data_IF_442085506319
#
_entry.id   IF_442085506319
#
_cell.length_a   1.000
_cell.length_b   1.000
_cell.length_c   1.000
_cell.angle_alpha   90.00
_cell.angle_beta   90.00
_cell.angle_gamma   90.00
#
_symmetry.space_group_name_H-M   'P 1'
#
loop_
_entity.id
_entity.type
_entity.pdbx_description
1 polymer ?
#
# COMPACT_ATOMS: atom_id res chain seq x y z
N UNK A 1 -26.92 16.32 -27.67
CA UNK A 1 -27.18 16.32 -26.75
C UNK A 1 -26.74 14.62 -26.46
N UNK A 2 -25.76 13.80 -26.66
CA UNK A 2 -25.56 12.66 -26.18
C UNK A 2 -24.14 12.11 -26.39
N UNK A 3 -23.04 13.15 -27.10
CA UNK A 3 -21.53 12.84 -26.86
C UNK A 3 -20.39 13.17 -25.96
N UNK A 4 -21.11 14.10 -25.33
CA UNK A 4 -19.82 15.12 -24.12
C UNK A 4 -20.18 14.26 -22.85
N UNK A 5 -21.45 13.22 -22.68
CA UNK A 5 -21.87 12.60 -20.84
C UNK A 5 -21.19 11.30 -21.16
N UNK A 6 -20.88 10.77 -22.19
CA UNK A 6 -19.77 9.21 -22.52
C UNK A 6 -18.79 9.29 -21.65
N UNK A 7 -17.73 10.70 -22.81
CA UNK A 7 -16.49 10.54 -22.38
C UNK A 7 -16.18 11.10 -20.73
N UNK A 8 -16.99 11.75 -20.46
CA UNK A 8 -16.97 11.85 -18.47
C UNK A 8 -16.83 10.83 -17.81
N UNK A 9 -18.00 10.17 -18.23
CA UNK A 9 -18.13 8.80 -17.26
C UNK A 9 -17.58 7.82 -17.56
N UNK A 10 -16.46 7.70 -18.90
CA UNK A 10 -15.60 7.04 -19.02
C UNK A 10 -14.53 7.09 -18.72
N UNK A 11 -13.82 8.57 -18.96
CA UNK A 11 -12.88 9.04 -17.75
C UNK A 11 -12.88 8.67 -16.01
N UNK A 12 -14.05 9.03 -15.84
CA UNK A 12 -13.99 8.80 -14.26
C UNK A 12 -14.43 7.13 -14.09
N UNK A 13 -14.52 6.51 -14.48
CA UNK A 13 -14.23 5.03 -14.58
C UNK A 13 -12.91 4.26 -15.04
N UNK A 14 -12.31 4.72 -15.86
CA UNK A 14 -10.80 4.46 -15.98
C UNK A 14 -9.93 5.45 -14.86
N UNK A 15 -10.05 6.67 -14.06
CA UNK A 15 -9.82 7.01 -12.93
C UNK A 15 -9.90 5.91 -11.68
N UNK A 16 -11.12 5.71 -11.58
CA UNK A 16 -11.91 5.38 -10.54
C UNK A 16 -11.19 3.75 -10.62
N UNK A 17 -10.89 3.13 -11.43
CA UNK A 17 -10.29 1.43 -11.37
C UNK A 17 -8.46 1.74 -11.62
N UNK A 18 -8.09 2.75 -12.15
CA UNK A 18 -6.73 2.82 -12.23
C UNK A 18 -6.35 3.50 -10.06
N UNK A 19 -7.11 4.02 -9.94
CA UNK A 19 -6.65 4.86 -8.01
C UNK A 19 -6.80 4.02 -7.24
N UNK A 20 -8.23 2.09 -7.39
CA UNK A 20 -8.17 0.77 -6.68
C UNK A 20 -6.74 0.60 -7.08
N UNK A 21 -6.59 0.39 -8.05
CA UNK A 21 -5.23 -0.68 -8.23
C UNK A 21 -4.23 -0.04 -7.20
N UNK A 22 -4.29 1.39 -7.68
CA UNK A 22 -2.66 1.92 -6.80
C UNK A 22 -3.39 1.93 -5.34
N UNK A 23 -4.37 2.20 -4.97
CA UNK A 23 -4.85 1.90 -3.67
C UNK A 23 -4.62 0.29 -2.80
N UNK A 24 -4.77 -0.78 -3.36
CA UNK A 24 -4.41 -2.07 -3.59
C UNK A 24 -3.11 -2.11 -3.22
N UNK A 25 -2.50 -1.45 -4.58
CA UNK A 25 -0.69 -1.87 -3.72
C UNK A 25 -0.70 -1.00 -2.70
N UNK A 26 -0.91 0.45 -2.29
CA UNK A 26 -0.30 1.16 -1.31
C UNK A 26 -0.87 0.18 -0.17
N UNK A 27 -1.89 -0.78 -0.12
CA UNK A 27 -2.98 -1.81 1.55
C UNK A 27 -2.11 -2.41 1.36
N UNK A 28 -1.25 -3.13 0.15
CA UNK A 28 -0.37 -4.44 0.73
C UNK A 28 0.67 -3.49 0.89
N UNK A 29 1.50 -2.81 0.70
CA UNK A 29 2.26 -1.86 1.37
C UNK A 29 2.76 -1.99 2.30
N UNK A 30 1.86 -0.95 3.00
CA UNK A 30 1.20 -0.84 4.63
C UNK A 30 0.96 -2.02 5.39
N UNK A 31 0.38 -2.85 4.85
CA UNK A 31 -0.36 -4.23 5.41
C UNK A 31 1.26 -5.02 6.06
N UNK A 32 2.16 -4.67 4.85
CA UNK A 32 3.46 -5.62 5.42
C UNK A 32 4.47 -4.55 6.16
N UNK A 33 4.07 -3.35 5.69
CA UNK A 33 4.87 -2.40 6.41
C UNK A 33 4.50 -2.48 8.17
N UNK A 34 3.20 -2.42 8.43
CA UNK A 34 2.22 -2.79 10.08
C UNK A 34 2.11 -4.10 10.14
N UNK A 35 2.70 -4.81 9.36
CA UNK A 35 2.62 -6.52 10.28
C UNK A 35 2.04 -6.84 10.31
N UNK A 36 0.87 -6.49 9.39
CA UNK A 36 -0.72 -7.24 9.56
C UNK A 36 -0.44 -8.70 9.02
N UNK A 37 -0.90 -9.64 10.11
CA UNK A 37 -0.50 -11.30 9.61
C UNK A 37 -0.61 -12.01 8.47
N UNK A 38 -2.30 -11.55 8.43
CA UNK A 38 -3.16 -12.24 7.04
C UNK A 38 -2.26 -11.67 5.89
N UNK A 39 -1.27 -11.10 5.81
CA UNK A 39 -0.69 -10.28 4.65
C UNK A 39 0.91 -10.66 5.26
N UNK A 40 1.35 -10.55 6.03
CA UNK A 40 2.95 -11.38 6.31
C UNK A 40 2.97 -12.94 6.57
N UNK A 41 2.15 -13.53 6.41
CA UNK A 41 2.34 -14.67 6.91
C UNK A 41 2.74 -15.63 5.24
N UNK A 42 2.12 -15.11 4.68
CA UNK A 42 1.50 -15.47 3.01
C UNK A 42 3.35 -14.93 2.25
N UNK A 43 3.29 -13.97 2.57
CA UNK A 43 4.50 -12.83 2.14
C UNK A 43 5.51 -13.16 2.65
N UNK A 44 6.04 -14.17 3.79
CA UNK A 44 7.33 -14.74 4.71
C UNK A 44 7.56 -16.16 3.80
N UNK A 45 5.80 -17.07 3.82
CA UNK A 45 6.25 -18.11 2.97
C UNK A 45 6.58 -18.07 1.52
N UNK A 46 6.12 -17.23 0.57
CA UNK A 46 6.63 -16.67 -0.73
C UNK A 46 7.86 -16.53 -0.49
N UNK A 47 8.72 -15.53 0.23
CA UNK A 47 9.88 -15.35 -0.17
C UNK A 47 10.61 -16.51 0.80
N UNK A 48 10.62 -17.32 1.51
CA UNK A 48 11.28 -18.57 1.57
C UNK A 48 11.28 -19.59 0.40
N UNK A 49 10.30 -19.44 0.07
CA UNK A 49 10.41 -19.94 -1.30
C UNK A 49 11.07 -19.59 -2.32
N UNK A 50 11.11 -18.11 -2.82
CA UNK A 50 11.89 -17.58 -3.45
C UNK A 50 13.45 -18.19 -3.45
N UNK A 51 13.38 -17.66 -2.45
CA UNK A 51 15.55 -18.21 -1.88
C UNK A 51 15.34 -18.74 -0.73
N UNK A 52 15.14 -20.22 -0.51
CA UNK A 52 15.30 -20.73 1.00
C UNK A 52 16.56 -20.77 1.36
N UNK A 53 17.58 -20.13 1.03
CA UNK A 53 18.73 -19.89 2.01
C UNK A 53 18.79 -18.26 2.46
N UNK A 54 18.88 -17.25 1.32
CA UNK A 54 18.33 -15.89 1.37
C UNK A 54 17.23 -15.71 2.41
N UNK A 55 16.48 -15.78 2.97
CA UNK A 55 15.37 -16.16 3.23
C UNK A 55 15.16 -17.27 4.82
N UNK A 56 16.07 -17.78 5.02
CA UNK A 56 16.29 -19.03 5.88
C UNK A 56 15.51 -18.64 7.17
N UNK A 57 16.19 -17.16 7.29
CA UNK A 57 16.41 -16.89 9.20
C UNK A 57 14.93 -15.80 9.31
N UNK A 58 14.30 -15.10 8.11
CA UNK A 58 13.28 -14.51 8.17
C UNK A 58 12.21 -14.23 9.12
N UNK A 59 12.48 -13.23 9.87
CA UNK A 59 11.37 -13.28 10.89
C UNK A 59 10.27 -12.41 10.81
N UNK A 60 10.20 -11.30 10.15
CA UNK A 60 9.11 -10.78 9.41
C UNK A 60 9.49 -10.05 8.46
N UNK A 61 8.96 -10.10 7.02
CA UNK A 61 9.31 -9.51 5.61
C UNK A 61 8.67 -7.66 5.62
N UNK A 62 9.78 -7.16 5.08
CA UNK A 62 9.19 -5.64 4.86
C UNK A 62 8.72 -5.55 3.50
N UNK A 63 8.58 -3.78 3.08
CA UNK A 63 8.36 -3.93 1.22
C UNK A 63 8.80 -2.50 1.28
N UNK A 64 9.54 -2.53 -0.08
CA UNK A 64 9.84 -1.10 -1.04
C UNK A 64 8.91 -0.69 -1.95
N UNK A 65 8.44 0.51 -1.76
CA UNK A 65 7.51 0.79 -3.10
C UNK A 65 8.17 1.03 -4.47
N UNK A 66 8.42 0.67 -5.78
CA UNK A 66 8.77 1.19 -6.46
C UNK A 66 8.38 1.67 -7.68
N UNK A 67 6.86 1.09 -8.13
CA UNK A 67 5.71 1.39 -9.03
C UNK A 67 6.27 2.84 -9.96
N UNK A 68 5.68 2.25 -11.41
CA UNK A 68 6.84 2.92 -12.62
C UNK A 68 5.93 4.60 -12.59
N UNK A 69 4.78 4.91 -12.37
CA UNK A 69 4.44 6.51 -12.15
C UNK A 69 5.04 7.29 -10.93
N UNK A 70 5.46 6.72 -9.60
CA UNK A 70 6.08 6.75 -8.89
C UNK A 70 7.59 7.19 -8.89
N UNK A 71 8.19 6.38 -10.00
CA UNK A 71 9.73 6.84 -10.19
C UNK A 71 10.32 7.83 -11.38
N UNK A 72 9.09 8.25 -11.83
CA UNK A 72 8.77 9.87 -12.40
C UNK A 72 8.80 11.60 -11.76
N UNK A 73 8.92 10.74 -10.55
CA UNK A 73 9.09 11.97 -9.91
C UNK A 73 10.40 12.00 -9.21
N UNK A 74 11.07 13.23 -9.59
CA UNK A 74 12.72 13.64 -8.93
C UNK A 74 12.95 13.09 -7.80
N UNK A 75 13.95 12.61 -7.80
CA UNK A 75 14.30 11.90 -6.39
C UNK A 75 14.21 10.90 -5.81
N UNK A 76 12.42 9.80 -6.19
CA UNK A 76 12.34 8.71 -5.98
C UNK A 76 13.07 7.25 -6.52
N UNK A 77 13.56 7.84 -7.29
CA UNK A 77 15.50 6.15 -7.46
C UNK A 77 16.33 6.26 -6.72
N UNK A 78 16.58 7.40 -6.04
CA UNK A 78 17.61 8.09 -4.72
C UNK A 78 17.28 7.83 -3.63
N UNK A 79 15.71 8.05 -3.58
CA UNK A 79 15.22 7.37 -2.32
C UNK A 79 15.07 5.94 -1.96
N UNK A 80 14.65 5.42 -3.34
CA UNK A 80 14.61 3.57 -3.48
C UNK A 80 15.97 3.07 -2.47
N UNK A 81 17.20 4.07 -3.73
CA UNK A 81 18.61 3.26 -3.13
C UNK A 81 18.93 3.54 -1.85
N UNK A 82 18.34 4.79 -1.26
CA UNK A 82 18.87 5.21 0.24
C UNK A 82 17.72 4.76 1.33
N UNK A 83 16.52 4.40 1.23
CA UNK A 83 15.31 3.26 1.74
C UNK A 83 15.87 1.79 2.25
N UNK A 84 16.51 1.34 0.39
CA UNK A 84 17.34 0.33 0.94
C UNK A 84 18.92 0.88 1.37
N UNK A 85 19.44 -1.11 2.35
CA UNK A 85 20.81 -1.00 2.78
C UNK A 85 21.78 -0.61 1.41
N UNK A 86 22.90 0.21 1.53
CA UNK A 86 23.96 0.24 0.38
C UNK A 86 24.23 -0.49 -0.16
N UNK A 87 24.27 -1.87 -0.12
CA UNK A 87 24.40 -2.89 -0.57
C UNK A 87 23.66 -4.04 -0.88
N UNK A 88 22.45 -3.21 -0.88
CA UNK A 88 21.05 -3.93 -1.39
C UNK A 88 21.01 -4.63 -2.90
N UNK A 89 20.52 -6.18 -3.11
CA UNK A 89 20.61 -6.58 -3.81
C UNK A 89 19.06 -7.40 -4.38
N UNK A 90 18.75 -7.28 -5.70
CA UNK A 90 17.83 -8.21 -6.19
C UNK A 90 18.09 -9.33 -6.47
N UNK A 91 17.66 -10.12 -6.37
CA UNK A 91 17.13 -12.05 -6.22
C UNK A 91 16.20 -12.24 -7.47
N UNK A 92 17.00 -12.00 -8.42
CA UNK A 92 16.67 -12.86 -9.84
C UNK A 92 16.15 -14.47 -10.08
N UNK A 93 15.71 -14.61 -10.72
CA UNK A 93 15.26 -16.79 -11.20
C UNK A 93 16.37 -16.85 -11.49
N UNK A 94 16.92 -18.73 -11.45
CA UNK A 94 17.76 -19.17 -11.68
C UNK A 94 19.02 -18.66 -11.00
N UNK A 95 20.18 -19.68 -11.34
CA UNK A 95 21.59 -19.55 -10.58
C UNK A 95 22.35 -18.20 -11.18
N UNK A 96 23.30 -18.10 -10.21
CA UNK A 96 24.03 -16.58 -10.49
C UNK A 96 23.82 -15.47 -9.20
N UNK A 97 25.19 -14.46 -9.73
CA UNK A 97 24.97 -13.64 -8.96
C UNK A 97 23.94 -12.54 -9.30
N UNK A 98 23.63 -11.96 -7.77
CA UNK A 98 22.46 -11.21 -7.88
C UNK A 98 23.00 -9.76 -8.08
N UNK A 99 21.66 -8.88 -8.23
CA UNK A 99 21.89 -7.72 -8.84
C UNK A 99 21.68 -6.92 -7.93
N UNK A 100 22.93 -5.94 -7.51
CA UNK A 100 23.02 -4.72 -7.15
C UNK A 100 21.87 -3.29 -7.68
N UNK A 101 21.15 -2.95 -6.53
CA UNK A 101 20.37 -1.89 -6.79
C UNK A 101 20.88 -0.66 -7.76
N UNK A 102 22.01 -0.20 -7.33
CA UNK A 102 22.56 0.85 -8.09
C UNK A 102 22.44 0.98 -9.43
N UNK A 103 22.98 -0.50 -9.99
CA UNK A 103 23.38 -0.92 -11.31
C UNK A 103 22.02 -1.30 -12.43
N UNK A 104 21.26 -1.20 -11.44
CA UNK A 104 19.94 -1.14 -12.55
C UNK A 104 19.07 -0.50 -12.61
N UNK A 105 18.25 0.21 -11.24
CA UNK A 105 17.42 0.83 -10.41
C UNK A 105 16.94 1.83 -11.92
N UNK A 106 17.82 2.88 -11.89
CA UNK A 106 17.69 4.02 -12.82
C UNK A 106 16.97 3.76 -14.17
N UNK A 107 18.08 2.35 -14.60
CA UNK A 107 17.53 2.07 -16.05
C UNK A 107 15.92 1.51 -15.71
N UNK A 108 15.49 0.65 -14.61
CA UNK A 108 13.93 -0.07 -14.73
C UNK A 108 13.15 1.04 -14.50
N UNK A 109 13.70 2.24 -13.98
CA UNK A 109 12.37 3.63 -13.81
C UNK A 109 12.23 4.49 -14.98
N UNK A 110 13.03 4.06 -16.29
CA UNK A 110 12.50 4.75 -17.64
C UNK A 110 11.38 3.87 -17.95
N UNK A 111 10.96 2.34 -16.85
CA UNK A 111 9.87 1.50 -17.58
C UNK A 111 9.59 1.02 -19.26
N UNK A 112 8.89 0.58 -19.60
CA UNK A 112 8.95 -0.37 -20.41
C UNK A 112 10.03 -0.31 -21.53
N UNK A 113 10.63 1.23 -21.99
CA UNK A 113 11.56 1.89 -22.79
C UNK A 113 12.76 0.87 -22.25
N UNK A 114 13.05 0.62 -21.24
CA UNK A 114 14.40 0.73 -20.50
C UNK A 114 14.63 -1.31 -21.07
N UNK A 115 13.49 -1.93 -21.16
CA UNK A 115 14.00 -3.29 -21.48
C UNK A 115 14.80 -4.14 -22.47
N UNK A 116 15.15 -3.34 -23.53
CA UNK A 116 16.53 -3.15 -23.94
C UNK A 116 17.63 -3.32 -23.36
N UNK A 117 17.77 -2.77 -22.70
CA UNK A 117 18.84 -2.14 -21.24
C UNK A 117 19.35 -3.05 -20.68
N UNK A 118 18.14 -3.86 -20.26
CA UNK A 118 18.17 -4.36 -18.60
C UNK A 118 18.66 -5.70 -19.71
N UNK A 119 19.59 -6.70 -18.70
CA UNK A 119 19.71 -8.15 -18.67
C UNK A 119 19.17 -8.85 -18.98
N UNK A 120 19.06 -9.77 -19.34
CA UNK A 120 17.69 -11.20 -19.89
C UNK A 120 17.04 -11.51 -18.37
N UNK A 121 17.66 -11.84 -17.03
CA UNK A 121 17.24 -12.18 -16.39
C UNK A 121 16.49 -11.77 -15.03
N UNK A 122 16.38 -9.70 -15.74
CA UNK A 122 15.91 -9.05 -15.19
C UNK A 122 14.83 -8.15 -16.11
N UNK A 123 14.92 -8.31 -17.48
CA UNK A 123 14.63 -7.96 -18.41
C UNK A 123 12.71 -7.09 -17.85
N UNK A 124 11.56 -7.49 -16.87
CA UNK A 124 10.71 -7.70 -16.75
C UNK A 124 10.42 -6.41 -15.01
N UNK A 125 12.15 -6.59 -14.72
CA UNK A 125 11.78 -5.73 -13.58
C UNK A 125 11.02 -4.41 -13.33
N UNK A 126 11.04 -3.79 -14.01
CA UNK A 126 10.46 -2.65 -14.30
C UNK A 126 8.64 -2.28 -14.32
N UNK A 127 8.11 -3.85 -14.08
CA UNK A 127 6.84 -3.58 -13.57
C UNK A 127 6.65 -3.65 -12.43
N UNK A 128 7.83 -4.16 -11.61
CA UNK A 128 7.46 -4.02 -10.25
C UNK A 128 7.00 -3.50 -9.76
N UNK A 129 6.13 -3.39 -8.29
CA UNK A 129 5.15 -2.39 -7.69
C UNK A 129 5.92 -2.37 -6.69
N UNK A 130 6.24 -3.32 -5.63
CA UNK A 130 7.04 -3.59 -4.42
C UNK A 130 8.23 -4.67 -4.85
N UNK A 131 9.43 -4.22 -3.77
CA UNK A 131 10.61 -5.03 -3.87
C UNK A 131 10.31 -5.60 -1.98
N UNK A 132 10.07 -7.02 -1.89
CA UNK A 132 9.93 -7.49 -0.70
C UNK A 132 11.25 -7.87 -0.11
N UNK A 133 11.72 -8.22 1.08
CA UNK A 133 12.59 -8.32 1.65
C UNK A 133 12.63 -8.66 3.28
N UNK A 134 13.41 -9.37 3.74
CA UNK A 134 13.46 -9.13 5.46
C UNK A 134 13.83 -7.52 6.22
N UNK A 135 13.95 -7.46 7.34
CA UNK A 135 14.37 -6.44 8.19
C UNK A 135 15.18 -5.50 7.67
N UNK A 136 16.40 -6.26 7.53
CA UNK A 136 17.84 -6.16 7.03
C UNK A 136 17.81 -5.16 5.53
N UNK A 137 17.12 -5.64 4.89
CA UNK A 137 16.75 -4.49 3.28
C UNK A 137 17.91 -5.15 2.78
N UNK A 138 18.49 -6.10 2.97
CA UNK A 138 19.88 -6.51 2.59
C UNK A 138 19.13 -7.35 0.78
N UNK A 139 18.40 -7.94 0.92
CA UNK A 139 18.14 -8.81 0.03
C UNK A 139 16.81 -8.76 -0.60
N UNK A 140 16.22 -8.55 -1.79
CA UNK A 140 14.94 -8.09 -2.53
C UNK A 140 14.29 -9.49 -3.16
N UNK A 141 13.01 -9.66 -3.11
CA UNK A 141 12.03 -10.24 -4.41
C UNK A 141 11.09 -9.32 -4.75
N UNK A 142 11.08 -8.57 -6.05
CA UNK A 142 10.59 -8.06 -6.95
C UNK A 142 9.22 -8.92 -7.16
N UNK A 143 8.18 -7.99 -6.52
CA UNK A 143 6.69 -8.58 -6.69
C UNK A 143 5.86 -7.63 -7.52
N UNK A 144 5.23 -7.74 -8.16
CA UNK A 144 3.48 -7.23 -8.86
C UNK A 144 2.16 -7.29 -7.72
N UNK A 145 1.80 -6.77 -7.72
CA UNK A 145 0.83 -6.65 -6.81
C UNK A 145 -0.57 -6.13 -8.38
N UNK A 146 -1.84 -6.32 -7.88
CA UNK A 146 -2.35 -6.15 -9.10
C UNK A 146 -3.93 -6.43 -8.33
N UNK A 147 -4.80 -6.14 -8.72
CA UNK A 147 -6.12 -5.23 -8.00
C UNK A 147 -7.16 -6.64 -8.56
N UNK A 148 -6.68 -7.52 -9.77
CA UNK A 148 -7.25 -8.18 -10.47
C UNK A 148 -6.31 -9.21 -11.49
N UNK A 149 -6.57 -10.55 -10.74
CA UNK A 149 -5.75 -11.40 -10.94
C UNK A 149 -5.66 -12.10 -12.31
N UNK A 150 -6.92 -11.52 -13.28
CA UNK A 150 -6.72 -11.72 -14.52
C UNK A 150 -5.70 -10.99 -15.50
N UNK A 151 -5.08 -9.81 -15.00
CA UNK A 151 -4.27 -8.95 -15.58
C UNK A 151 -3.20 -8.99 -14.92
N UNK A 152 -2.28 -10.23 -13.98
CA UNK A 152 -1.30 -10.39 -13.68
C UNK A 152 -0.25 -10.88 -14.98
N UNK A 153 0.74 -10.63 -15.23
CA UNK A 153 1.71 -11.18 -15.78
C UNK A 153 3.17 -11.09 -15.13
N UNK A 154 3.82 -12.62 -15.54
CA UNK A 154 5.23 -13.07 -15.39
C UNK A 154 6.01 -12.65 -16.33
N UNK A 155 7.20 -12.63 -15.53
CA UNK A 155 8.76 -12.30 -16.59
C UNK A 155 9.77 -12.36 -15.76
N UNK A 156 10.96 -12.27 -16.06
CA UNK A 156 12.48 -13.20 -15.89
C UNK A 156 12.89 -12.40 -14.14
N UNK A 157 11.66 -10.95 -14.30
CA UNK A 157 12.55 -10.20 -13.43
C UNK A 157 11.70 -9.82 -12.11
N UNK A 158 10.51 -10.64 -12.44
CA UNK A 158 9.69 -10.51 -11.09
C UNK A 158 9.58 -11.78 -10.78
N UNK A 159 9.72 -12.15 -9.27
CA UNK A 159 9.45 -13.14 -8.68
C UNK A 159 8.33 -13.52 -8.06
N UNK A 160 7.93 -12.47 -7.12
CA UNK A 160 6.21 -13.05 -6.32
C UNK A 160 5.05 -11.87 -6.84
N UNK A 161 3.78 -12.93 -7.06
CA UNK A 161 2.89 -12.03 -7.44
C UNK A 161 1.90 -11.92 -6.32
N UNK A 162 1.18 -10.89 -5.81
CA UNK A 162 0.59 -10.72 -4.99
C UNK A 162 -1.03 -10.23 -5.34
N UNK A 163 -2.33 -11.00 -5.68
CA UNK A 163 -3.85 -10.59 -5.72
C UNK A 163 -4.63 -11.04 -5.10
N UNK A 164 -6.15 -10.65 -4.85
CA UNK A 164 -7.10 -10.99 -4.23
C UNK A 164 -7.31 -11.98 -4.68
N UNK A 165 -8.17 -13.24 -3.87
CA UNK A 165 -8.94 -14.21 -4.13
C UNK A 165 -9.57 -13.90 -5.33
N UNK A 166 -10.06 -14.66 -6.25
CA UNK A 166 -11.14 -14.77 -7.31
C UNK A 166 -11.90 -15.89 -7.39
N UNK A 167 -12.83 -16.20 -8.03
CA UNK A 167 -13.78 -17.27 -8.12
C UNK A 167 -13.11 -18.92 -8.74
N UNK A 168 -12.30 -18.53 -9.53
CA UNK A 168 -11.14 -19.39 -9.99
C UNK A 168 -9.97 -19.30 -8.83
N UNK A 169 -9.77 -18.47 -7.99
CA UNK A 169 -8.46 -18.47 -7.71
C UNK A 169 -8.91 -18.60 -6.44
N UNK A 170 -8.26 -19.69 -5.48
CA UNK A 170 -8.29 -19.99 -3.88
C UNK A 170 -7.21 -18.73 -3.26
N UNK A 171 -7.27 -18.42 -1.78
CA UNK A 171 -6.78 -18.05 -1.39
C UNK A 171 -5.34 -18.67 -0.75
N UNK A 172 -4.38 -18.28 -0.37
CA UNK A 172 -2.91 -18.84 -0.29
C UNK A 172 -1.99 -18.71 -1.25
N UNK A 173 -0.92 -19.52 -1.28
CA UNK A 173 0.01 -19.52 -1.68
C UNK A 173 0.28 -21.30 -2.97
N UNK A 174 0.18 -20.16 -3.78
CA UNK A 174 0.47 -21.34 -4.75
C UNK A 174 1.49 -20.81 -6.08
N UNK A 175 1.85 -21.85 -6.94
CA UNK A 175 2.84 -21.41 -8.51
C UNK A 175 1.73 -21.06 -9.13
N UNK A 176 2.37 -19.96 -10.41
CA UNK A 176 1.24 -19.63 -11.13
C UNK A 176 2.67 -19.20 -11.80
N UNK A 177 2.93 -19.87 -13.43
CA UNK A 177 4.00 -19.99 -14.19
C UNK A 177 5.34 -19.80 -13.70
N UNK A 178 6.16 -18.63 -14.11
CA UNK A 178 7.39 -18.27 -13.32
C UNK A 178 6.96 -17.32 -11.96
N UNK A 179 5.91 -17.30 -11.45
CA UNK A 179 5.68 -16.84 -9.95
C UNK A 179 5.27 -17.23 -8.69
N UNK A 180 5.99 -17.12 -7.66
CA UNK A 180 5.39 -17.34 -6.32
C UNK A 180 3.94 -16.67 -5.71
N UNK A 181 2.75 -16.73 -6.27
CA UNK A 181 1.41 -16.44 -6.37
C UNK A 181 0.84 -16.45 -4.93
N UNK A 182 0.78 -15.44 -4.23
CA UNK A 182 -0.07 -15.02 -2.74
C UNK A 182 -1.33 -14.18 -3.17
N UNK A 183 -2.59 -15.15 -3.15
CA UNK A 183 -3.92 -14.55 -3.48
C UNK A 183 -4.35 -14.38 -1.89
N UNK A 184 -4.65 -13.38 -1.70
CA UNK A 184 -5.35 -12.54 -0.73
C UNK A 184 -6.57 -12.94 0.12
N UNK A 185 -6.90 -13.74 1.39
CA UNK A 185 -8.15 -13.44 1.32
C UNK A 185 -9.76 -12.37 0.87
N UNK A 186 -10.82 -13.27 0.55
CA UNK A 186 -11.53 -12.29 -0.35
C UNK A 186 -12.72 -13.36 0.13
N UNK A 187 -14.26 -12.62 0.96
CA UNK A 187 -14.73 -11.04 1.22
C UNK A 187 -14.03 -11.40 2.70
N UNK A 188 -13.59 -12.76 3.47
CA UNK A 188 -13.68 -12.75 5.02
C UNK A 188 -11.57 -12.51 5.36
N UNK A 189 -11.31 -11.90 5.10
CA UNK A 189 -10.09 -11.81 4.93
C UNK A 189 -9.10 -10.03 4.93
N UNK A 190 -8.24 -9.88 4.04
CA UNK A 190 -7.52 -8.65 4.10
C UNK A 190 -8.09 -7.95 3.17
N UNK A 191 -9.19 -8.78 2.03
CA UNK A 191 -9.83 -7.84 0.73
C UNK A 191 -11.05 -7.59 1.11
N UNK A 192 -11.73 -7.64 2.20
CA UNK A 192 -12.73 -7.50 2.57
C UNK A 192 -12.65 -6.62 3.36
N UNK A 193 -11.49 -6.30 4.14
CA UNK A 193 -11.58 -5.14 5.09
C UNK A 193 -11.13 -3.68 4.13
N UNK A 194 -10.50 -3.98 2.95
CA UNK A 194 -9.71 -3.29 1.71
C UNK A 194 -10.88 -2.68 1.43
N UNK A 195 -11.49 -3.57 1.06
CA UNK A 195 -13.13 -2.85 0.20
C UNK A 195 -13.67 -2.19 0.43
N UNK A 196 -13.67 -2.57 2.26
CA UNK A 196 -15.20 -1.87 2.66
C UNK A 196 -14.25 -0.41 3.14
N UNK A 197 -13.41 -0.10 3.29
CA UNK A 197 -12.71 1.21 3.33
C UNK A 197 -12.37 1.72 2.24
N UNK A 198 -11.83 1.40 1.36
CA UNK A 198 -11.88 1.84 0.01
C UNK A 198 -13.41 2.62 -0.29
N UNK A 199 -14.57 1.40 -0.26
CA UNK A 199 -15.99 2.24 -0.56
C UNK A 199 -16.23 3.22 0.34
N UNK A 200 -15.85 3.41 1.56
CA UNK A 200 -15.94 4.03 2.56
C UNK A 200 -15.62 5.39 2.46
N UNK A 201 -14.27 5.22 2.27
CA UNK A 201 -13.56 7.10 1.43
C UNK A 201 -14.38 7.13 0.08
N UNK A 202 -14.51 6.77 -0.80
CA UNK A 202 -15.06 6.96 -2.10
C UNK A 202 -16.37 7.68 -2.09
N UNK A 203 -17.33 6.80 -1.07
CA UNK A 203 -18.51 7.47 -0.92
C UNK A 203 -18.30 8.48 0.06
N UNK A 204 -17.51 8.84 0.69
CA UNK A 204 -17.66 9.81 1.45
C UNK A 204 -17.06 10.58 0.90
N UNK A 205 -15.88 10.92 -0.32
CA UNK A 205 -15.66 11.82 -1.31
C UNK A 205 -16.61 12.26 -2.20
N UNK A 206 -17.69 11.46 -2.47
CA UNK A 206 -18.70 11.60 -3.48
C UNK A 206 -19.78 12.27 -2.85
N UNK A 207 -20.28 11.92 -1.36
CA UNK A 207 -21.05 12.64 -0.09
C UNK A 207 -20.47 14.26 -0.39
N UNK A 208 -18.67 14.39 0.09
CA UNK A 208 -18.75 15.79 0.47
C UNK A 208 -18.62 16.61 -0.95
N UNK A 209 -18.18 16.18 -1.82
CA UNK A 209 -17.84 16.56 -3.52
C UNK A 209 -19.34 16.67 -4.18
N UNK A 210 -20.13 16.39 -3.95
CA UNK A 210 -21.60 15.81 -4.66
C UNK A 210 -21.41 15.81 -6.02
N UNK A 211 -20.29 14.28 -6.16
CA UNK A 211 -20.54 13.81 -7.27
C UNK A 211 -21.46 12.53 -7.42
N UNK A 212 -22.08 12.60 -8.73
CA UNK A 212 -22.62 11.40 -8.73
C UNK A 212 -21.84 9.90 -8.72
N UNK A 213 -22.48 8.99 -8.38
CA UNK A 213 -21.88 7.49 -8.20
C UNK A 213 -22.36 6.68 -9.21
N UNK A 214 -20.63 6.07 -9.49
CA UNK A 214 -20.62 5.46 -10.56
C UNK A 214 -21.21 3.82 -10.18
N UNK A 215 -21.47 3.50 -11.13
CA UNK A 215 -22.35 2.17 -11.18
C UNK A 215 -21.63 1.25 -10.60
N UNK A 216 -20.53 1.01 -10.57
CA UNK A 216 -19.36 0.00 -9.97
C UNK A 216 -19.10 0.33 -8.46
N UNK A 217 -19.08 1.27 -7.75
CA UNK A 217 -19.00 1.21 -6.26
C UNK A 217 -19.73 0.67 -5.91
N UNK A 218 -19.37 -0.56 -4.75
CA UNK A 218 -20.34 -1.12 -4.01
C UNK A 218 -20.53 -0.78 -2.85
N UNK A 219 -21.53 -0.78 -1.99
CA UNK A 219 -22.52 0.19 -0.99
C UNK A 219 -21.33 -0.63 0.32
N UNK A 220 -21.00 -0.21 0.80
CA UNK A 220 -19.78 -0.36 2.06
C UNK A 220 -20.26 -1.13 2.94
N UNK A 221 -19.62 -2.30 3.76
CA UNK A 221 -20.91 -2.81 5.05
C UNK A 221 -21.16 -1.75 6.06
N UNK A 222 -22.20 -1.97 7.03
CA UNK A 222 -22.49 -0.94 8.12
C UNK A 222 -21.89 -0.18 8.76
N UNK A 223 -20.64 -1.27 8.96
CA UNK A 223 -19.48 -0.55 10.36
C UNK A 223 -18.91 0.18 9.06
N UNK A 224 -18.51 0.22 7.68
CA UNK A 224 -17.62 1.09 6.96
C UNK A 224 -18.63 2.20 6.52
N UNK A 225 -19.49 2.03 6.52
CA UNK A 225 -20.81 2.84 6.79
C UNK A 225 -20.48 4.00 7.47
N UNK A 226 -20.44 3.71 9.20
CA UNK A 226 -20.23 4.25 10.06
C UNK A 226 -18.59 5.11 10.02
N UNK A 227 -18.00 4.75 9.62
CA UNK A 227 -16.60 5.01 9.12
C UNK A 227 -16.66 6.21 8.06
N UNK A 228 -17.48 6.21 6.76
CA UNK A 228 -18.15 6.90 5.76
C UNK A 228 -18.94 8.21 6.66
N UNK A 229 -19.79 8.05 7.74
CA UNK A 229 -20.68 9.09 8.02
C UNK A 229 -19.89 10.26 9.01
N UNK A 230 -18.61 9.35 9.81
CA UNK A 230 -17.78 10.15 10.38
C UNK A 230 -16.60 11.08 9.28
N UNK A 231 -16.27 10.73 8.26
CA UNK A 231 -15.51 10.87 7.17
C UNK A 231 -15.94 12.34 6.75
N UNK A 232 -17.68 12.25 6.33
CA UNK A 232 -18.64 13.25 5.96
C UNK A 232 -18.60 14.40 6.57
N UNK A 233 -18.81 14.29 8.01
CA UNK A 233 -18.81 15.02 9.33
C UNK A 233 -17.47 16.06 8.85
N UNK A 234 -16.24 16.01 8.62
CA UNK A 234 -15.12 16.15 8.39
C UNK A 234 -14.71 16.40 6.92
N UNK A 235 -15.56 16.57 6.29
CA UNK A 235 -15.41 16.93 5.09
C UNK A 235 -15.07 18.36 4.54
N UNK A 236 -14.85 19.29 5.45
CA UNK A 236 -14.48 20.40 5.47
C UNK A 236 -12.72 20.92 5.98
N UNK A 237 -12.25 19.74 6.86
CA UNK A 237 -11.10 19.75 7.00
C UNK A 237 -9.71 19.08 6.26
N UNK A 238 -8.51 19.61 6.58
CA UNK A 238 -7.33 19.25 5.71
C UNK A 238 -7.36 17.64 5.91
N UNK A 239 -6.72 16.82 4.92
CA UNK A 239 -6.96 15.75 4.97
C UNK A 239 -5.06 14.96 6.06
N UNK A 240 -4.67 15.86 6.20
CA UNK A 240 -3.40 15.67 7.09
C UNK A 240 -3.88 15.26 8.24
N UNK A 241 -5.26 16.56 8.94
CA UNK A 241 -5.91 15.71 10.02
C UNK A 241 -6.56 15.42 10.35
N UNK A 242 -7.22 14.36 9.09
CA UNK A 242 -8.26 13.57 9.09
C UNK A 242 -7.38 12.21 9.25
N UNK A 243 -6.04 12.71 8.70
CA UNK A 243 -5.27 11.04 8.45
C UNK A 243 -4.57 11.19 9.87
N UNK A 244 -3.88 11.95 10.36
CA UNK A 244 -3.54 12.12 12.29
C UNK A 244 -4.62 11.44 12.86
N UNK A 245 -5.75 12.26 12.65
CA UNK A 245 -7.05 11.22 13.73
C UNK A 245 -7.10 9.95 13.39
N UNK A 246 -7.37 9.33 12.12
CA UNK A 246 -7.45 8.27 11.55
C UNK A 246 -6.44 7.18 12.52
N UNK A 247 -5.17 7.82 12.11
CA UNK A 247 -3.61 6.83 12.89
C UNK A 247 -3.91 6.65 14.78
N UNK A 248 -4.36 8.06 15.13
CA UNK A 248 -4.70 7.88 16.92
C UNK A 248 -5.77 7.01 17.11
N UNK A 249 -6.47 6.96 16.04
CA UNK A 249 -8.12 5.43 16.38
C UNK A 249 -7.59 4.63 16.58
N UNK A 250 -6.86 3.97 15.61
CA UNK A 250 -6.18 2.64 14.82
C UNK A 250 -5.46 2.22 15.75
N UNK A 251 -4.92 3.19 16.82
CA UNK A 251 -4.06 3.08 18.20
C UNK A 251 -4.55 2.42 19.28
N UNK A 252 -5.82 2.86 19.55
CA UNK A 252 -6.67 2.84 20.82
C UNK A 252 -6.32 1.47 21.23
N UNK A 253 -6.13 0.04 21.04
CA UNK A 253 -6.21 -0.47 21.70
C UNK A 253 -4.54 -1.70 21.57
N UNK A 254 -3.67 -0.38 21.29
CA UNK A 254 -2.24 -0.94 21.27
C UNK A 254 -1.71 -0.44 23.20
N UNK A 255 -1.82 -1.27 24.20
CA UNK A 255 -1.47 -0.70 25.57
C UNK A 255 -0.26 -1.99 25.61
N UNK A 256 1.00 -1.02 25.94
CA UNK A 256 1.20 0.18 27.27
C UNK A 256 2.31 0.67 27.21
N UNK A 257 1.32 2.36 27.63
CA UNK A 257 2.20 3.25 27.99
C UNK A 257 2.08 3.71 29.52
N UNK A 258 3.27 3.12 30.53
CA UNK A 258 3.57 3.30 31.60
C UNK A 258 3.56 4.80 31.62
N UNK A 259 2.31 5.71 31.84
CA UNK A 259 2.15 6.90 32.52
C UNK A 259 2.67 7.10 33.50
N UNK A 260 4.28 7.69 34.10
CA UNK A 260 4.30 8.21 34.93
C UNK A 260 4.07 9.76 35.28
N UNK A 261 3.41 10.19 35.72
CA UNK A 261 3.49 11.75 36.22
C UNK A 261 4.85 11.91 37.16
N UNK A 262 5.75 12.72 36.61
CA UNK A 262 6.14 13.28 37.10
C UNK A 262 6.51 14.40 37.43
N UNK A 263 6.08 14.85 38.84
CA UNK A 263 6.31 16.44 38.71
C UNK A 263 7.37 17.38 38.24
N UNK A 264 6.58 18.46 37.99
CA UNK A 264 7.79 19.25 37.14
C UNK A 264 7.02 20.62 38.01
N UNK A 265 7.73 20.95 39.00
CA UNK A 265 7.78 22.29 39.35
C UNK A 265 7.67 23.67 38.73
N UNK A 266 6.62 24.13 37.99
CA UNK A 266 6.09 25.05 37.20
C UNK A 266 6.52 26.32 37.38
N UNK A 267 7.89 27.41 36.90
CA UNK A 267 8.27 28.51 37.23
C UNK A 267 6.78 29.51 37.46
N UNK A 268 7.21 29.88 38.29
CA UNK A 268 5.87 31.28 38.34
C UNK A 268 5.93 32.10 37.53
N UNK A 269 6.43 32.44 36.32
CA UNK A 269 6.31 33.21 35.24
C UNK A 269 5.69 32.08 34.14
N UNK A 270 5.20 30.89 33.91
CA UNK A 270 4.25 29.86 33.13
C UNK A 270 2.65 30.55 33.55
N UNK A 271 1.96 31.90 33.18
CA UNK A 271 1.22 31.87 33.05
C UNK A 271 0.76 31.98 31.82
N UNK A 272 -0.01 31.47 31.09
CA UNK A 272 -0.48 30.87 30.25
C UNK A 272 -1.55 32.17 29.87
N UNK A 273 -1.68 33.21 29.38
CA UNK A 273 -2.69 34.35 29.05
C UNK A 273 -3.75 33.55 27.97
N UNK A 274 -4.92 32.64 28.71
CA UNK A 274 -6.05 32.11 27.82
C UNK A 274 -6.51 33.52 27.13
N UNK A 275 -6.27 34.07 25.92
CA UNK A 275 -7.11 34.65 25.01
C UNK A 275 -6.59 34.46 23.85
N UNK A 276 -7.48 33.95 22.71
CA UNK A 276 -7.72 34.17 21.23
C UNK A 276 -8.09 32.59 20.72
N UNK A 277 -9.34 32.63 20.33
CA UNK A 277 -9.84 31.54 20.20
C UNK A 277 -9.62 31.48 18.39
N UNK A 278 -8.50 31.14 18.00
CA UNK A 278 -9.19 30.47 15.94
C UNK A 278 -10.38 30.30 16.26
N UNK A 279 -10.70 30.20 14.90
CA UNK A 279 -11.80 29.21 14.42
C UNK A 279 -11.38 28.19 13.42
N UNK A 280 -10.77 27.18 14.87
CA UNK A 280 -10.78 25.54 14.44
C UNK A 280 -11.74 24.89 14.18
N UNK A 281 -11.33 24.61 13.40
CA UNK A 281 -12.70 23.66 12.40
C UNK A 281 -12.21 22.34 13.16
N UNK A 282 -13.46 21.79 13.87
CA UNK A 282 -13.47 20.73 14.77
C UNK A 282 -12.22 19.78 14.16
N UNK A 283 -11.70 19.71 15.29
CA UNK A 283 -10.28 18.69 15.14
C UNK A 283 -10.95 16.96 14.75
N UNK A 284 -10.73 16.67 14.49
CA UNK A 284 -11.25 15.45 13.59
C UNK A 284 -11.07 14.65 15.12
N UNK A 285 -11.92 13.61 15.43
CA UNK A 285 -12.01 12.79 16.43
C UNK A 285 -12.50 11.64 15.55
N UNK A 286 -12.34 10.08 15.62
CA UNK A 286 -12.89 9.01 15.16
C UNK A 286 -13.49 8.15 16.23
N UNK A 287 -14.60 7.99 16.21
CA UNK A 287 -15.69 6.95 17.24
C UNK A 287 -15.12 5.43 16.85
N UNK A 288 -14.91 4.70 18.24
CA UNK A 288 -14.51 3.25 18.16
C UNK A 288 -16.11 2.69 17.70
N UNK A 289 -15.52 1.96 16.70
CA UNK A 289 -16.33 1.06 16.24
C UNK A 289 -16.57 -0.28 16.50
N UNK A 290 -17.55 0.08 17.43
CA UNK A 290 -17.95 -1.39 18.16
C UNK A 290 -18.33 -2.72 17.20
#
# INVERSE_FOLDING_TARGET
MSRFDSSLSSLASHRGKGSRGDGFERAVHEAIVGGEPRVTDLVSEALRKVSPRAFADLDRPTSLMFGHERARHLGFTEAVVNNASGDAMLLPDGSGRPFAFGSWVPIAARGVAAEPDLRERIKKVWKTDLFLSSTDKARFAAATVKSNWHQLEDGNGLRVAIVPQALDLAAGYQRWKSLHLISLPDPDGFMGLFNDAYEAVAEAILTVGRHDRAPYYYKPSVKAQKIQAQLEKYGKVKVVDILGALNEAAQQNLIAVDRKLMSVEAPAWLNINEKRTPIIAPRPAFEKLD
#
